data_IF_525662155135
#
_entry.id   IF_525662155135
#
_cell.length_a   1.000
_cell.length_b   1.000
_cell.length_c   1.000
_cell.angle_alpha   90.00
_cell.angle_beta   90.00
_cell.angle_gamma   90.00
#
_symmetry.space_group_name_H-M   'P 1'
#
loop_
_entity.id
_entity.type
_entity.pdbx_description
1 polymer ?
#
# COMPACT_ATOMS: atom_id res chain seq x y z
N UNK A 1 -8.53 -12.77 -4.29
CA UNK A 1 -9.94 -12.47 -4.68
C UNK A 1 -10.08 -11.19 -5.16
N UNK A 2 -10.21 -10.93 -6.31
CA UNK A 2 -10.74 -9.38 -6.91
C UNK A 2 -11.04 -8.43 -7.07
N UNK A 3 -11.44 -7.48 -6.03
CA UNK A 3 -11.96 -6.14 -5.67
C UNK A 3 -12.89 -5.53 -6.92
N UNK A 4 -14.67 -5.65 -6.65
CA UNK A 4 -15.03 -5.19 -7.40
C UNK A 4 -15.30 -4.19 -7.57
N UNK A 5 -15.41 -3.10 -6.22
CA UNK A 5 -15.72 -1.73 -6.17
C UNK A 5 -14.32 -1.10 -5.94
N UNK A 6 -14.71 0.05 -6.29
CA UNK A 6 -13.17 0.81 -5.77
C UNK A 6 -13.07 1.15 -4.53
N UNK A 7 -11.74 1.18 -3.81
CA UNK A 7 -11.82 1.67 -2.44
C UNK A 7 -11.80 3.26 -2.55
N UNK A 8 -12.87 3.22 -1.17
CA UNK A 8 -13.44 4.38 -0.15
C UNK A 8 -12.65 5.73 0.10
N UNK A 9 -11.17 5.37 -0.17
CA UNK A 9 -10.10 6.17 -0.37
C UNK A 9 -9.80 7.17 -1.81
N UNK A 10 -10.26 5.80 -3.07
CA UNK A 10 -9.84 6.31 -4.32
C UNK A 10 -9.70 7.87 -4.57
N UNK A 11 -8.44 8.37 -5.30
CA UNK A 11 -8.58 9.87 -4.91
C UNK A 11 -7.90 10.71 -3.86
N UNK A 12 -8.11 9.91 -2.88
CA UNK A 12 -7.99 11.04 -1.75
C UNK A 12 -6.35 10.36 -1.25
N UNK A 13 -6.11 11.97 -0.53
CA UNK A 13 -4.83 11.93 0.76
C UNK A 13 -5.50 11.29 1.63
N UNK A 14 -4.19 10.57 2.32
CA UNK A 14 -4.69 9.73 3.46
C UNK A 14 -2.88 10.02 4.17
N UNK A 15 -3.18 10.06 5.41
CA UNK A 15 -1.90 9.87 6.02
C UNK A 15 -1.24 8.20 6.10
N UNK A 16 -0.08 7.51 6.35
CA UNK A 16 0.56 6.52 6.31
C UNK A 16 1.44 6.41 7.09
N UNK A 17 1.37 5.45 8.03
CA UNK A 17 2.62 5.09 9.28
C UNK A 17 2.98 3.72 8.64
N UNK A 18 4.07 4.52 8.20
CA UNK A 18 5.24 3.39 7.27
C UNK A 18 5.74 2.57 8.61
N UNK A 19 5.81 1.45 9.05
CA UNK A 19 7.26 0.13 9.66
C UNK A 19 8.11 0.10 8.97
N UNK A 20 9.33 0.90 9.08
CA UNK A 20 10.63 1.06 7.86
C UNK A 20 11.35 -0.16 8.61
N UNK A 21 11.43 -0.54 9.38
CA UNK A 21 12.43 -1.57 10.40
C UNK A 21 12.14 -2.63 10.96
N UNK A 22 13.26 -3.68 10.94
CA UNK A 22 12.72 -4.88 11.48
C UNK A 22 13.22 -4.50 13.51
N UNK A 23 13.14 -3.83 14.01
CA UNK A 23 13.25 -3.29 15.06
C UNK A 23 11.99 -2.28 15.96
N UNK A 24 10.74 -1.92 14.88
CA UNK A 24 10.19 -1.39 15.10
C UNK A 24 9.99 0.28 15.06
N UNK A 25 11.31 0.52 15.28
CA UNK A 25 11.24 2.11 16.26
C UNK A 25 11.03 3.37 15.09
N UNK A 26 11.50 2.76 14.07
CA UNK A 26 11.23 3.78 13.05
C UNK A 26 9.72 3.93 12.28
N UNK A 27 8.56 4.64 13.03
CA UNK A 27 8.02 5.17 12.21
C UNK A 27 8.11 6.39 11.78
N UNK A 28 7.27 6.73 9.92
CA UNK A 28 7.56 7.47 9.54
C UNK A 28 6.03 7.52 8.92
N UNK A 29 5.12 8.93 9.39
CA UNK A 29 4.00 9.26 8.63
C UNK A 29 4.19 9.87 7.81
N UNK A 30 3.94 9.65 6.33
CA UNK A 30 3.67 9.84 4.58
C UNK A 30 2.51 10.36 4.47
N UNK A 31 2.33 11.44 3.65
CA UNK A 31 1.16 11.48 2.68
C UNK A 31 1.35 10.67 1.64
N UNK A 32 0.23 9.94 1.51
CA UNK A 32 -0.53 8.91 0.44
C UNK A 32 -1.24 9.27 -0.15
N UNK A 33 -1.71 9.49 -1.58
CA UNK A 33 -2.43 9.56 -2.63
C UNK A 33 -2.82 8.27 -3.05
N UNK A 34 -4.54 7.75 -2.78
CA UNK A 34 -4.82 6.25 -3.08
C UNK A 34 -5.26 6.73 -4.34
N UNK A 35 -4.19 5.73 -4.66
CA UNK A 35 -5.71 5.32 -6.77
C UNK A 35 -6.77 4.70 -6.34
N UNK A 36 -6.38 3.23 -5.96
CA UNK A 36 -7.52 2.01 -5.62
C UNK A 36 -6.57 1.13 -5.32
N UNK A 37 -7.55 -0.61 -5.32
CA UNK A 37 -6.98 -1.38 -4.99
C UNK A 37 -5.91 -1.35 -5.79
N UNK A 38 -4.91 -2.36 -5.30
CA UNK A 38 -3.95 -2.96 -6.29
C UNK A 38 -4.25 -3.84 -7.73
N UNK A 39 -4.80 -4.76 -7.26
CA UNK A 39 -5.82 -5.63 -7.99
C UNK A 39 -6.83 -5.07 -9.24
N UNK A 40 -7.48 -4.45 -8.96
CA UNK A 40 -7.87 -3.32 -9.75
C UNK A 40 -7.33 -2.46 -10.56
N UNK A 41 -5.96 -2.00 -10.29
CA UNK A 41 -5.58 -0.94 -11.52
C UNK A 41 -4.62 -2.51 -12.02
N UNK A 42 -3.68 -2.93 -11.17
CA UNK A 42 -2.88 -4.00 -12.31
C UNK A 42 -3.42 -5.16 -12.90
N UNK A 43 -5.07 -5.73 -12.21
CA UNK A 43 -5.87 -6.59 -12.74
C UNK A 43 -5.29 -7.89 -12.46
N UNK A 44 -4.60 -8.11 -10.97
CA UNK A 44 -4.38 -9.33 -10.78
C UNK A 44 -3.39 -9.26 -9.09
N UNK A 45 -3.30 -9.83 -8.21
CA UNK A 45 -2.89 -9.66 -7.02
C UNK A 45 -1.38 -9.10 -7.11
N UNK A 46 -0.85 -8.59 -6.00
CA UNK A 46 0.60 -7.96 -6.25
C UNK A 46 1.45 -9.21 -5.99
N UNK A 47 0.68 -10.44 -5.47
CA UNK A 47 2.41 -11.72 -5.24
C UNK A 47 2.18 -12.18 -6.47
N UNK A 48 1.78 -11.53 -7.85
CA UNK A 48 1.73 -12.14 -9.18
C UNK A 48 2.46 -11.34 -9.63
N UNK A 49 2.69 -10.41 -9.52
CA UNK A 49 3.67 -8.98 -10.15
C UNK A 49 5.04 -9.27 -10.20
N UNK A 50 5.24 -9.84 -10.69
CA UNK A 50 7.06 -10.76 -10.70
C UNK A 50 7.24 -9.46 -11.86
N UNK A 51 8.80 -8.96 -11.25
CA UNK A 51 9.68 -7.87 -11.93
C UNK A 51 8.58 -6.27 -11.96
N UNK A 52 7.71 -6.14 -10.66
CA UNK A 52 7.28 -5.01 -10.27
C UNK A 52 8.21 -4.41 -9.21
N UNK A 53 8.84 -3.12 -9.43
CA UNK A 53 9.55 -2.56 -7.99
C UNK A 53 8.64 -2.58 -7.04
N UNK A 54 7.60 -1.57 -7.21
CA UNK A 54 6.99 -1.20 -6.25
C UNK A 54 6.16 -2.57 -5.09
N UNK A 55 5.46 -3.76 -5.96
CA UNK A 55 5.29 -5.01 -5.70
C UNK A 55 6.55 -5.74 -4.85
N UNK A 56 7.56 -5.56 -5.08
CA UNK A 56 8.48 -5.74 -4.71
C UNK A 56 9.34 -5.83 -3.82
N UNK A 57 9.07 -4.04 -3.16
CA UNK A 57 9.70 -3.46 -2.32
C UNK A 57 8.28 -3.69 -0.76
N UNK A 58 7.11 -3.58 -1.54
CA UNK A 58 6.37 -4.27 -0.78
C UNK A 58 6.24 -5.08 0.35
N UNK A 59 6.22 -6.44 -0.11
CA UNK A 59 7.18 -7.42 -0.01
C UNK A 59 7.73 -7.86 1.06
N UNK A 60 9.10 -6.95 0.36
CA UNK A 60 10.26 -6.53 1.50
C UNK A 60 9.77 -6.38 2.73
N UNK A 61 8.73 -5.21 2.40
CA UNK A 61 8.49 -4.19 3.80
C UNK A 61 7.82 -4.73 4.64
N UNK A 62 6.35 -5.63 4.46
CA UNK A 62 5.55 -6.30 4.51
C UNK A 62 6.31 -7.49 5.27
N UNK A 63 6.57 -8.06 4.93
CA UNK A 63 7.33 -9.35 5.57
C UNK A 63 8.19 -8.91 6.77
N UNK A 64 8.80 -7.61 6.64
CA UNK A 64 9.02 -7.40 8.33
C UNK A 64 8.14 -6.88 9.24
N UNK A 65 7.46 -5.80 8.65
CA UNK A 65 6.48 -5.05 9.51
C UNK A 65 5.59 -6.11 9.44
N UNK A 66 5.34 -7.88 9.31
CA UNK A 66 4.67 -8.38 9.72
C UNK A 66 3.14 -8.20 9.44
N UNK A 67 2.90 -7.43 8.16
CA UNK A 67 1.73 -7.33 7.54
C UNK A 67 1.08 -8.54 6.82
N UNK A 68 -0.59 -8.62 6.97
CA UNK A 68 -1.26 -9.79 6.21
C UNK A 68 -0.76 -10.01 4.61
N UNK A 69 -0.54 -11.28 4.46
CA UNK A 69 -0.69 -12.13 3.42
C UNK A 69 -1.77 -11.83 2.11
N UNK A 70 -2.43 -10.96 1.81
CA UNK A 70 -3.43 -11.32 1.20
C UNK A 70 -3.86 -10.08 -0.01
N UNK A 71 -4.95 -9.50 -0.26
CA UNK A 71 -4.87 -8.82 -1.67
C UNK A 71 -5.80 -7.55 -1.04
N UNK A 72 -5.95 -7.00 0.29
CA UNK A 72 -6.41 -5.98 1.18
C UNK A 72 -5.11 -4.73 0.64
N UNK A 73 -4.79 -4.36 -0.55
CA UNK A 73 -3.44 -3.63 -0.92
C UNK A 73 -4.31 -2.63 -1.39
N UNK A 74 -3.68 -1.56 -0.86
CA UNK A 74 -3.70 -0.47 -2.35
C UNK A 74 -2.43 0.18 -3.33
N UNK A 75 -2.84 0.86 -3.62
CA UNK A 75 -2.10 1.07 -4.84
C UNK A 75 -1.78 3.32 -4.94
N UNK A 76 -1.20 3.01 -4.51
CA UNK A 76 -1.22 5.01 -4.80
C UNK A 76 0.55 5.41 -5.03
N UNK A 77 0.51 7.09 -4.34
CA UNK A 77 1.66 7.50 -4.81
C UNK A 77 2.26 8.61 -3.64
N UNK A 78 3.64 8.31 -2.82
CA UNK A 78 4.00 9.71 -2.20
C UNK A 78 4.92 10.17 -2.93
N UNK A 79 5.07 11.83 -2.45
CA UNK A 79 5.41 12.30 -3.38
C UNK A 79 5.86 12.00 -5.30
N UNK A 80 4.93 11.34 -5.81
CA UNK A 80 4.85 11.06 -7.15
C UNK A 80 5.69 9.92 -7.25
N UNK A 81 6.06 8.89 -6.40
CA UNK A 81 6.69 7.55 -6.52
C UNK A 81 5.57 6.63 -6.13
N UNK A 82 4.92 5.46 -7.07
CA UNK A 82 4.06 4.62 -7.27
C UNK A 82 4.12 3.70 -5.70
N UNK A 83 3.48 3.55 -4.95
CA UNK A 83 3.67 2.30 -3.77
C UNK A 83 2.46 1.38 -3.67
N UNK A 84 2.92 0.08 -2.80
CA UNK A 84 1.90 -0.43 -2.29
C UNK A 84 1.43 -0.11 -0.70
N UNK A 85 0.13 -0.18 -0.09
CA UNK A 85 0.23 -0.10 1.52
C UNK A 85 -0.99 -0.68 1.40
N UNK A 86 -0.93 -1.48 2.79
CA UNK A 86 -1.86 -2.80 3.06
C UNK A 86 -3.14 -1.41 3.80
N UNK A 87 -3.67 -1.69 3.65
CA UNK A 87 -5.04 -1.08 4.34
C UNK A 87 -5.33 -0.91 6.04
N UNK A 88 -4.56 -1.86 6.68
CA UNK A 88 -4.14 -1.42 7.89
C UNK A 88 -3.31 -0.15 8.52
N UNK A 89 -2.54 -0.22 7.69
CA UNK A 89 -1.49 1.17 7.39
C UNK A 89 -2.29 2.60 7.53
N UNK A 90 -3.41 2.35 6.77
CA UNK A 90 -4.13 3.82 6.43
C UNK A 90 -4.71 4.51 7.70
N UNK A 91 -4.17 5.65 7.43
CA UNK A 91 -4.97 6.24 8.96
C UNK A 91 -6.16 7.74 8.23
N UNK A 92 -6.14 8.70 9.02
CA UNK A 92 -6.72 9.92 8.60
C UNK A 92 -6.46 10.09 7.26
N UNK A 93 -7.99 11.22 6.50
CA UNK A 93 -7.78 11.59 5.21
C UNK A 93 -7.17 12.99 5.82
N UNK A 94 -6.59 13.18 5.17
CA UNK A 94 -6.43 14.43 4.93
C UNK A 94 -6.34 15.73 3.64
N UNK A 95 -7.02 16.68 4.21
CA UNK A 95 -7.81 17.84 3.31
C UNK A 95 -6.86 18.58 2.79
#
# INVERSE_FOLDING_TARGET
MKHEQAHELAGKAVAVTVRHDRDGEATREVVFVVEDWWDRVYGDSWMNANGNPAAMLYGIRGGFAGLPVDDEVVYGHVAGAGQLVHVSELGEVRS
#
